data_IF_983570297329
#
_entry.id   IF_983570297329
#
_cell.length_a   1.000
_cell.length_b   1.000
_cell.length_c   1.000
_cell.angle_alpha   90.00
_cell.angle_beta   90.00
_cell.angle_gamma   90.00
#
_symmetry.space_group_name_H-M   'P 1'
#
loop_
_entity.id
_entity.type
_entity.pdbx_description
1 polymer ?
#
# COMPACT_ATOMS: atom_id res chain seq x y z
N UNK A 1 0.91 -1.89 -59.51
CA UNK A 1 0.04 -1.04 -60.21
C UNK A 1 -0.50 -0.10 -59.38
N UNK A 2 0.40 0.80 -59.78
CA UNK A 2 0.46 2.36 -59.58
C UNK A 2 -0.84 3.26 -59.30
N UNK A 3 -0.95 4.09 -58.39
CA UNK A 3 -1.79 5.24 -58.82
C UNK A 3 -1.31 6.52 -57.89
N UNK A 4 -0.49 7.41 -58.14
CA UNK A 4 0.09 8.94 -57.14
C UNK A 4 -0.71 10.11 -57.82
N UNK A 5 -0.55 10.42 -56.65
CA UNK A 5 -0.75 12.42 -56.59
C UNK A 5 -1.59 12.57 -56.87
N UNK A 6 -2.39 14.54 -56.45
CA UNK A 6 -1.64 14.94 -55.29
C UNK A 6 -2.08 16.37 -54.53
N UNK A 7 -1.41 16.41 -53.56
CA UNK A 7 -1.71 18.52 -53.04
C UNK A 7 -2.58 19.23 -53.45
N UNK A 8 -2.99 19.83 -52.62
CA UNK A 8 -2.51 20.66 -51.74
C UNK A 8 -4.03 21.95 -51.19
N UNK A 9 -4.11 22.29 -50.27
CA UNK A 9 -3.72 23.72 -50.01
C UNK A 9 -4.69 24.45 -48.42
N UNK A 10 -3.88 24.86 -47.92
CA UNK A 10 -4.11 25.66 -46.34
C UNK A 10 -5.06 26.53 -46.13
N UNK A 11 -5.93 26.62 -45.29
CA UNK A 11 -6.43 27.24 -43.76
C UNK A 11 -7.03 29.00 -44.04
N UNK A 12 -7.56 29.67 -43.45
CA UNK A 12 -7.80 29.65 -42.32
C UNK A 12 -9.26 29.71 -41.39
N UNK A 13 -9.64 29.60 -40.82
CA UNK A 13 -10.39 30.11 -39.49
C UNK A 13 -11.62 30.83 -39.71
N UNK A 14 -13.13 30.73 -39.80
CA UNK A 14 -13.79 31.69 -39.02
C UNK A 14 -15.02 30.82 -37.77
N UNK A 15 -15.49 31.45 -36.93
CA UNK A 15 -16.66 31.45 -36.13
C UNK A 15 -17.46 31.44 -37.06
N UNK A 16 -18.31 30.47 -36.22
CA UNK A 16 -20.54 31.23 -36.49
C UNK A 16 -21.05 30.15 -35.67
N UNK A 17 -21.42 30.46 -34.35
CA UNK A 17 -22.19 29.76 -33.34
C UNK A 17 -23.66 29.96 -33.78
N UNK A 18 -24.15 28.86 -34.61
CA UNK A 18 -25.74 29.07 -34.53
C UNK A 18 -26.38 27.94 -33.93
N UNK A 19 -27.38 29.05 -33.30
CA UNK A 19 -27.90 27.82 -32.27
C UNK A 19 -29.68 27.40 -33.27
N UNK A 20 -30.05 26.09 -32.63
CA UNK A 20 -30.98 25.35 -33.35
C UNK A 20 -31.97 25.15 -32.28
N UNK A 21 -33.62 25.90 -32.54
CA UNK A 21 -34.07 24.98 -31.46
C UNK A 21 -34.91 23.48 -31.41
N UNK A 22 -34.75 23.43 -30.17
CA UNK A 22 -35.23 22.32 -29.90
C UNK A 22 -36.92 22.25 -29.76
N UNK A 23 -37.68 21.57 -30.38
CA UNK A 23 -39.33 21.67 -30.37
C UNK A 23 -39.60 20.44 -29.68
N UNK A 24 -40.46 20.80 -28.44
CA UNK A 24 -41.34 19.92 -27.22
C UNK A 24 -41.94 18.80 -27.90
N UNK A 25 -41.54 17.68 -27.71
CA UNK A 25 -42.00 16.35 -27.49
C UNK A 25 -42.54 15.91 -26.20
N UNK A 26 -43.76 15.72 -26.34
CA UNK A 26 -44.64 15.20 -25.08
C UNK A 26 -44.03 13.76 -24.48
N UNK A 27 -43.48 13.12 -23.94
CA UNK A 27 -43.20 11.98 -23.30
C UNK A 27 -44.02 11.77 -22.82
N UNK A 28 -44.55 10.44 -23.15
CA UNK A 28 -45.29 9.47 -22.32
C UNK A 28 -44.24 8.30 -21.62
N UNK A 29 -44.88 8.49 -20.21
CA UNK A 29 -44.50 7.30 -19.06
C UNK A 29 -45.06 5.74 -19.28
N UNK A 30 -44.09 5.56 -19.97
CA UNK A 30 -43.76 3.91 -19.84
C UNK A 30 -43.29 3.71 -18.72
N UNK A 31 -43.29 2.53 -17.06
CA UNK A 31 -42.81 2.21 -16.55
C UNK A 31 -42.19 0.80 -16.65
N UNK A 32 -41.15 1.35 -16.61
CA UNK A 32 -40.11 -0.24 -16.41
C UNK A 32 -39.60 0.11 -15.09
N UNK A 33 -39.96 -0.91 -14.40
CA UNK A 33 -38.71 -0.79 -13.25
C UNK A 33 -37.43 -1.28 -13.25
N UNK A 34 -36.57 -1.04 -13.87
CA UNK A 34 -35.17 -0.97 -13.88
C UNK A 34 -34.39 -0.73 -12.58
N UNK A 35 -34.63 -1.55 -11.69
CA UNK A 35 -33.71 -1.25 -10.14
C UNK A 35 -32.03 -1.06 -10.69
N UNK A 36 -31.73 0.19 -11.17
CA UNK A 36 -30.90 0.07 -10.99
C UNK A 36 -29.90 -0.04 -9.60
N UNK A 37 -29.32 -1.40 -9.57
CA UNK A 37 -28.45 -1.69 -8.12
C UNK A 37 -27.36 -0.84 -8.37
N UNK A 38 -27.59 0.41 -7.52
CA UNK A 38 -26.57 1.69 -6.94
C UNK A 38 -25.92 0.67 -6.24
N UNK A 39 -24.77 0.66 -6.49
CA UNK A 39 -23.39 0.00 -5.44
C UNK A 39 -22.88 1.13 -4.59
N UNK A 40 -23.48 1.24 -3.74
CA UNK A 40 -23.40 2.77 -2.81
C UNK A 40 -22.37 1.85 -2.23
N UNK A 41 -20.91 1.72 -2.60
CA UNK A 41 -19.72 1.56 -1.75
C UNK A 41 -18.92 2.69 -0.62
N UNK A 42 -20.00 2.49 0.61
CA UNK A 42 -19.37 3.71 1.56
C UNK A 42 -17.90 3.24 1.30
N UNK A 43 -17.48 4.51 1.48
CA UNK A 43 -15.93 5.23 1.27
C UNK A 43 -14.52 3.88 0.64
N UNK A 44 -14.17 3.55 -0.34
CA UNK A 44 -13.04 3.17 -1.13
C UNK A 44 -11.77 1.91 0.36
N UNK A 45 -12.44 0.65 0.94
CA UNK A 45 -11.40 -0.17 0.71
C UNK A 45 -9.81 -0.25 0.25
N UNK A 46 -9.45 0.47 0.95
CA UNK A 46 -7.97 0.65 1.37
C UNK A 46 -7.31 1.83 0.06
N UNK A 47 -7.92 3.28 0.40
CA UNK A 47 -7.16 3.76 -0.26
C UNK A 47 -6.51 4.83 0.68
N UNK A 48 -5.59 4.50 1.56
CA UNK A 48 -4.54 4.94 1.75
C UNK A 48 -3.97 3.98 2.88
N UNK A 49 -3.00 4.96 3.75
CA UNK A 49 -1.93 4.53 4.73
C UNK A 49 -2.98 5.31 6.03
N UNK A 50 -3.56 4.44 6.74
CA UNK A 50 -4.80 5.02 7.55
C UNK A 50 -4.06 6.05 9.07
N UNK A 51 -2.64 6.26 8.79
CA UNK A 51 -1.94 6.76 9.72
C UNK A 51 -1.88 8.70 9.12
N UNK A 52 -2.17 8.48 7.87
CA UNK A 52 -2.47 10.06 7.81
C UNK A 52 -3.83 11.01 7.93
N UNK A 53 -3.32 11.77 9.47
CA UNK A 53 -4.28 12.49 9.53
C UNK A 53 -4.00 13.90 8.77
N UNK A 54 -3.04 14.15 9.02
CA UNK A 54 -2.44 15.45 8.09
C UNK A 54 -0.88 15.38 7.97
N UNK A 55 -0.66 15.82 6.66
CA UNK A 55 1.54 16.21 6.92
C UNK A 55 1.81 17.19 8.07
N UNK A 56 2.43 16.32 9.06
CA UNK A 56 3.02 17.26 10.37
C UNK A 56 3.83 18.81 9.87
N UNK A 57 3.80 19.89 10.12
CA UNK A 57 3.91 21.00 10.47
C UNK A 57 5.89 20.02 10.42
N UNK A 58 7.24 20.86 9.61
CA UNK A 58 8.23 20.30 9.77
C UNK A 58 8.78 20.73 11.27
N UNK A 59 8.25 21.41 12.09
CA UNK A 59 8.36 21.42 13.51
C UNK A 59 7.62 21.01 14.58
N UNK A 60 6.90 20.12 13.91
CA UNK A 60 6.40 19.19 14.81
C UNK A 60 6.73 18.05 15.68
N UNK A 61 6.83 17.40 16.90
CA UNK A 61 7.66 16.53 17.66
C UNK A 61 7.04 15.13 16.80
N UNK A 62 5.54 15.28 15.75
CA UNK A 62 5.23 13.77 14.96
C UNK A 62 6.26 13.95 13.41
N UNK A 63 6.64 14.92 12.92
CA UNK A 63 7.75 14.92 11.76
C UNK A 63 7.89 13.94 11.56
N UNK A 64 8.18 13.41 10.45
CA UNK A 64 9.33 11.80 10.34
C UNK A 64 10.89 11.96 10.81
N UNK A 65 11.39 13.34 9.95
CA UNK A 65 13.15 14.01 10.73
C UNK A 65 12.76 13.66 12.60
N UNK A 66 11.72 14.89 13.04
CA UNK A 66 11.89 14.69 14.82
C UNK A 66 11.62 13.52 15.25
N UNK A 67 10.49 12.41 15.13
CA UNK A 67 10.33 10.90 15.11
C UNK A 67 11.55 10.14 14.92
N UNK A 68 12.43 10.39 13.97
CA UNK A 68 13.64 9.64 13.93
C UNK A 68 14.68 10.52 14.56
N UNK A 69 14.80 11.51 15.06
CA UNK A 69 15.72 11.83 15.76
C UNK A 69 15.51 11.80 17.32
N UNK A 70 14.53 11.41 17.87
CA UNK A 70 13.70 11.20 18.93
C UNK A 70 13.88 9.73 19.41
N UNK A 71 13.37 8.84 18.48
CA UNK A 71 13.95 7.51 18.20
C UNK A 71 14.94 7.49 18.36
N UNK A 72 16.53 7.65 17.47
CA UNK A 72 17.74 7.19 17.50
C UNK A 72 18.24 7.79 19.39
N UNK A 73 17.81 9.12 19.97
CA UNK A 73 17.88 9.81 21.12
C UNK A 73 17.39 8.75 22.18
N UNK A 74 16.25 7.70 21.80
CA UNK A 74 15.91 7.02 22.82
C UNK A 74 16.36 5.35 22.46
N UNK A 75 17.04 5.14 21.53
CA UNK A 75 17.69 4.03 21.63
C UNK A 75 18.95 4.22 22.06
N UNK A 76 19.60 5.29 22.06
CA UNK A 76 20.96 5.27 22.62
C UNK A 76 21.17 5.85 23.96
N UNK A 77 20.02 6.13 24.49
CA UNK A 77 19.99 6.96 26.01
C UNK A 77 18.58 6.74 26.10
N UNK A 78 18.87 5.95 27.77
CA UNK A 78 17.35 5.50 28.00
C UNK A 78 16.95 6.43 29.43
N UNK A 79 16.61 8.04 28.42
CA UNK A 79 16.15 8.75 29.17
C UNK A 79 14.50 8.83 28.49
N UNK A 80 13.74 8.97 29.75
CA UNK A 80 12.24 9.74 29.82
C UNK A 80 12.04 10.67 29.81
N UNK A 81 12.19 11.83 28.39
CA UNK A 81 11.42 13.23 28.54
C UNK A 81 10.12 12.82 28.32
N UNK A 82 9.58 13.66 29.77
CA UNK A 82 8.10 13.52 30.07
C UNK A 82 6.86 13.75 28.61
N UNK A 83 7.33 14.41 27.36
CA UNK A 83 6.63 14.55 26.96
C UNK A 83 6.73 13.88 25.24
N UNK A 84 7.59 12.97 25.32
CA UNK A 84 7.83 12.32 24.11
C UNK A 84 6.87 11.34 24.02
N UNK A 85 6.23 10.98 22.05
CA UNK A 85 5.14 10.62 21.67
C UNK A 85 5.49 8.62 22.30
N UNK A 86 4.51 7.99 22.07
CA UNK A 86 4.31 6.53 22.45
C UNK A 86 4.97 6.24 20.89
N UNK A 87 5.88 4.98 20.67
CA UNK A 87 6.14 4.51 19.76
C UNK A 87 6.12 2.91 20.21
N UNK A 88 4.99 2.76 18.47
CA UNK A 88 4.89 1.38 18.40
C UNK A 88 5.31 1.26 17.08
N UNK A 89 5.72 -0.61 17.22
CA UNK A 89 7.19 -0.93 16.36
C UNK A 89 6.22 -2.76 15.83
N UNK A 90 6.53 -2.39 14.50
CA UNK A 90 6.12 -3.57 13.89
C UNK A 90 7.77 -4.19 13.07
N UNK A 91 7.99 -5.60 14.24
CA UNK A 91 8.98 -6.20 13.67
C UNK A 91 8.48 -6.93 12.14
N UNK A 92 9.52 -7.47 11.41
CA UNK A 92 9.14 -8.46 10.17
C UNK A 92 10.63 -8.72 9.65
N UNK A 93 10.01 -9.84 9.12
CA UNK A 93 11.16 -10.94 8.65
C UNK A 93 10.83 -11.32 7.62
N UNK A 94 11.75 -11.18 6.23
CA UNK A 94 11.91 -11.17 4.81
C UNK A 94 10.53 -10.80 4.49
N UNK A 95 10.25 -9.84 4.70
CA UNK A 95 8.60 -9.01 4.31
C UNK A 95 7.37 -9.74 4.96
N UNK A 96 7.63 -10.32 5.97
CA UNK A 96 6.46 -11.14 6.95
C UNK A 96 6.35 -10.43 8.22
N UNK A 97 5.30 -9.71 8.48
CA UNK A 97 5.12 -9.09 9.45
C UNK A 97 5.15 -10.14 10.91
N UNK A 98 5.19 -9.67 11.83
CA UNK A 98 4.93 -10.66 12.67
C UNK A 98 3.85 -10.71 13.25
N UNK A 99 2.79 -11.83 13.66
CA UNK A 99 1.68 -12.00 14.81
C UNK A 99 1.62 -12.85 15.14
N UNK A 100 0.08 -12.65 16.03
CA UNK A 100 0.21 -14.16 16.30
C UNK A 100 -1.60 -14.30 16.76
N UNK A 101 -2.05 -15.06 17.11
CA UNK A 101 -3.63 -15.69 16.80
C UNK A 101 -4.55 -15.78 18.19
N UNK A 102 -5.25 -15.37 18.53
CA UNK A 102 -6.22 -15.65 19.60
C UNK A 102 -7.55 -17.05 19.30
N UNK A 103 -6.94 -17.90 20.09
CA UNK A 103 -8.50 -18.77 19.90
C UNK A 103 -9.58 -18.32 20.71
N UNK A 104 -10.83 -17.87 20.31
CA UNK A 104 -12.13 -17.61 21.05
C UNK A 104 -12.29 -19.27 21.86
N UNK A 105 -13.31 -19.42 22.76
CA UNK A 105 -13.51 -20.70 23.59
C UNK A 105 -14.52 -21.34 23.00
N UNK A 106 -14.35 -21.92 21.97
CA UNK A 106 -14.97 -22.79 21.20
C UNK A 106 -14.74 -23.20 20.00
N UNK A 107 -15.54 -23.65 18.73
CA UNK A 107 -15.06 -23.66 17.60
C UNK A 107 -14.98 -22.59 16.62
N UNK A 108 -14.58 -21.55 16.89
CA UNK A 108 -15.01 -19.88 15.95
C UNK A 108 -13.17 -20.25 15.68
N UNK A 109 -13.31 -19.78 14.58
CA UNK A 109 -11.73 -19.82 13.84
C UNK A 109 -11.17 -18.83 14.63
N UNK A 110 -9.39 -19.04 14.52
CA UNK A 110 -8.85 -18.27 15.04
C UNK A 110 -8.70 -16.85 14.43
N UNK A 111 -8.96 -16.08 15.88
CA UNK A 111 -8.65 -14.31 15.25
C UNK A 111 -6.77 -13.96 15.28
N UNK A 112 -6.62 -13.03 14.33
CA UNK A 112 -5.13 -13.06 13.87
C UNK A 112 -5.13 -11.78 14.16
N UNK A 113 -3.60 -10.98 14.86
CA UNK A 113 -4.04 -9.62 15.21
C UNK A 113 -2.14 -9.18 15.06
N UNK A 114 -1.88 -8.53 14.41
CA UNK A 114 -0.29 -8.03 14.58
C UNK A 114 0.31 -7.77 15.99
N UNK A 115 1.55 -8.45 15.68
CA UNK A 115 2.24 -8.21 16.85
C UNK A 115 2.95 -7.01 16.71
N UNK A 116 2.40 -5.90 17.51
CA UNK A 116 2.59 -4.86 17.88
C UNK A 116 3.33 -4.56 19.32
N UNK A 117 4.26 -3.97 19.37
CA UNK A 117 5.25 -3.93 20.62
C UNK A 117 5.11 -1.97 20.58
N UNK A 118 5.46 -1.95 21.94
CA UNK A 118 6.09 -0.44 22.55
C UNK A 118 7.54 -0.45 22.52
N UNK A 119 8.30 0.61 22.51
CA UNK A 119 9.80 0.62 22.06
C UNK A 119 10.43 -0.27 23.07
N UNK A 120 9.89 0.22 24.62
CA UNK A 120 10.06 -0.51 25.96
C UNK A 120 10.65 -2.02 25.55
N UNK A 121 9.41 -2.67 25.47
CA UNK A 121 9.17 -4.19 25.41
C UNK A 121 10.03 -4.84 24.34
N UNK A 122 9.72 -4.14 23.10
CA UNK A 122 10.88 -4.43 21.66
C UNK A 122 12.45 -3.93 22.42
N UNK A 123 13.06 -3.60 23.11
CA UNK A 123 14.52 -3.28 23.42
C UNK A 123 14.90 -4.75 24.36
N UNK A 124 13.61 -4.71 25.16
CA UNK A 124 13.82 -5.82 25.95
C UNK A 124 14.43 -7.35 25.33
N UNK A 125 13.52 -7.51 23.88
CA UNK A 125 14.00 -8.58 23.10
C UNK A 125 15.41 -8.02 22.77
N UNK A 126 15.76 -7.11 21.89
CA UNK A 126 16.77 -6.68 21.32
C UNK A 126 18.14 -6.66 22.52
N UNK A 127 18.30 -6.53 23.42
CA UNK A 127 18.89 -6.30 24.38
C UNK A 127 19.31 -8.07 24.84
N UNK A 128 19.02 -9.18 24.72
CA UNK A 128 19.09 -10.65 25.04
C UNK A 128 20.00 -11.13 23.35
N UNK A 129 20.28 -10.01 21.88
CA UNK A 129 20.68 -10.19 20.65
C UNK A 129 21.49 -9.12 20.53
N UNK A 130 22.51 -9.88 19.30
CA UNK A 130 23.50 -9.05 18.70
C UNK A 130 23.17 -8.21 17.35
N UNK A 131 21.99 -7.87 17.33
CA UNK A 131 20.86 -6.99 16.55
C UNK A 131 21.10 -5.30 16.82
N UNK A 132 21.76 -5.13 16.16
CA UNK A 132 22.25 -3.19 15.75
C UNK A 132 20.88 -2.62 14.95
N UNK A 133 20.32 -2.19 15.30
CA UNK A 133 19.10 -1.28 14.40
C UNK A 133 20.21 -0.19 13.70
N UNK A 134 20.06 -0.66 12.35
CA UNK A 134 20.67 0.30 11.26
C UNK A 134 19.23 1.34 10.59
N UNK A 135 20.13 2.06 10.34
CA UNK A 135 18.83 3.03 9.68
C UNK A 135 18.07 2.33 8.40
N UNK A 136 18.84 1.59 7.48
CA UNK A 136 17.99 1.19 6.82
C UNK A 136 16.84 -0.26 6.81
N UNK A 137 17.16 -0.73 8.22
CA UNK A 137 16.24 -1.83 8.97
C UNK A 137 14.65 -1.01 9.33
N UNK A 138 14.84 0.44 9.17
CA UNK A 138 13.67 1.22 10.09
C UNK A 138 12.99 2.09 9.25
N UNK A 139 11.75 2.18 9.13
CA UNK A 139 10.34 2.93 8.44
C UNK A 139 9.48 3.01 9.13
N UNK A 140 9.57 4.78 9.23
CA UNK A 140 8.53 5.44 9.74
C UNK A 140 6.83 4.90 8.72
N UNK A 141 6.09 4.89 9.91
CA UNK A 141 4.61 4.69 8.95
C UNK A 141 3.78 5.45 9.39
N UNK A 142 3.67 6.67 10.49
CA UNK A 142 3.03 7.53 10.42
C UNK A 142 2.75 7.79 11.83
N UNK A 143 2.08 8.72 12.50
CA UNK A 143 1.40 8.90 13.63
C UNK A 143 0.28 9.24 13.68
N UNK A 144 -0.62 9.15 14.76
CA UNK A 144 -1.65 9.15 15.25
C UNK A 144 -1.72 10.20 16.19
N UNK A 145 -2.55 11.48 16.24
CA UNK A 145 -2.27 12.57 17.26
C UNK A 145 -3.15 12.70 18.05
N UNK A 146 -4.46 11.75 18.18
CA UNK A 146 -5.30 11.33 18.95
C UNK A 146 -4.94 10.89 20.54
N UNK A 147 -3.69 10.35 20.12
CA UNK A 147 -3.12 8.71 21.25
C UNK A 147 -1.53 9.31 21.15
N UNK A 148 -1.13 10.40 20.69
CA UNK A 148 0.02 11.00 20.42
C UNK A 148 1.83 9.21 20.19
N UNK A 149 0.95 8.71 19.28
CA UNK A 149 1.33 7.35 19.09
C UNK A 149 1.93 7.87 17.64
N UNK A 150 3.47 7.33 17.53
CA UNK A 150 4.24 7.15 16.19
C UNK A 150 4.52 5.30 16.00
N UNK A 151 4.31 5.15 14.62
CA UNK A 151 4.74 3.85 14.21
C UNK A 151 5.64 3.81 13.24
N UNK A 152 6.08 2.63 13.88
CA UNK A 152 7.20 2.34 13.01
C UNK A 152 7.52 0.79 12.80
N UNK A 153 7.81 0.58 11.38
CA UNK A 153 8.54 -0.73 10.73
C UNK A 153 10.00 -1.20 11.04
N UNK A 154 10.01 -2.56 11.74
CA UNK A 154 11.47 -2.68 11.81
C UNK A 154 11.99 -4.41 10.89
N UNK A 155 12.67 -4.26 10.16
CA UNK A 155 13.33 -5.28 9.57
C UNK A 155 14.41 -6.35 10.62
N UNK A 156 14.00 -7.01 11.09
CA UNK A 156 14.63 -8.15 12.07
C UNK A 156 15.40 -9.48 11.08
N UNK A 157 15.46 -9.33 9.56
CA UNK A 157 16.27 -10.35 9.00
C UNK A 157 17.46 -10.83 9.36
N UNK A 158 18.38 -9.88 9.55
CA UNK A 158 19.66 -10.27 9.69
C UNK A 158 19.62 -11.03 11.09
N UNK A 159 18.99 -11.02 11.91
CA UNK A 159 18.85 -11.40 13.88
C UNK A 159 18.11 -12.98 13.49
N UNK A 160 18.20 -14.24 13.69
CA UNK A 160 17.71 -15.17 13.70
C UNK A 160 17.17 -15.92 14.60
N UNK A 161 18.09 -15.15 16.38
CA UNK A 161 17.84 -14.97 17.26
C UNK A 161 16.60 -14.61 18.25
N UNK A 162 15.83 -14.03 17.25
CA UNK A 162 14.62 -13.20 17.91
C UNK A 162 13.66 -14.16 17.29
N UNK A 163 13.51 -14.93 16.21
CA UNK A 163 12.58 -15.79 16.28
C UNK A 163 11.90 -16.79 17.30
N UNK A 164 12.71 -17.70 17.98
CA UNK A 164 12.43 -18.39 19.52
C UNK A 164 11.97 -17.71 20.24
N UNK A 165 12.20 -16.29 20.76
CA UNK A 165 11.32 -15.44 21.46
C UNK A 165 10.45 -15.28 21.12
N UNK A 166 10.03 -14.47 19.87
CA UNK A 166 9.09 -14.20 19.88
C UNK A 166 7.52 -15.75 20.19
N UNK A 167 8.48 -16.66 18.97
CA UNK A 167 7.65 -18.14 19.18
C UNK A 167 6.88 -18.36 20.81
N UNK A 168 8.39 -18.23 21.92
CA UNK A 168 8.30 -18.52 23.16
C UNK A 168 6.87 -17.20 24.30
N UNK A 169 6.54 -16.03 23.28
CA UNK A 169 5.41 -15.93 23.67
C UNK A 169 4.37 -16.17 22.51
N UNK A 170 4.24 -17.01 21.73
CA UNK A 170 3.24 -17.31 20.69
C UNK A 170 2.53 -15.91 19.70
N UNK A 171 4.08 -15.56 19.27
CA UNK A 171 3.96 -14.85 18.41
C UNK A 171 4.75 -15.75 16.63
N UNK A 172 4.53 -15.74 15.62
CA UNK A 172 5.20 -16.00 14.40
C UNK A 172 4.94 -15.08 13.48
N UNK A 173 5.99 -15.22 12.59
CA UNK A 173 6.24 -14.15 11.11
C UNK A 173 5.10 -14.78 9.69
N UNK A 174 3.78 -14.49 9.38
CA UNK A 174 2.86 -14.86 8.39
C UNK A 174 2.76 -13.81 7.57
N UNK A 175 2.94 -14.80 6.31
CA UNK A 175 3.03 -13.51 5.34
C UNK A 175 1.67 -13.08 5.08
N UNK A 176 1.36 -11.81 4.54
CA UNK A 176 0.69 -10.48 4.61
C UNK A 176 -0.43 -11.46 3.96
N UNK A 177 -1.24 -11.45 2.74
CA UNK A 177 -1.86 -12.08 1.84
C UNK A 177 -2.38 -13.04 3.00
N UNK A 178 -2.05 -13.93 3.40
CA UNK A 178 -2.77 -14.84 4.42
C UNK A 178 -3.01 -14.37 5.68
N UNK A 179 -2.53 -13.35 6.41
CA UNK A 179 -3.61 -12.74 6.92
C UNK A 179 -4.93 -11.92 6.16
N UNK A 180 -4.65 -11.67 5.06
CA UNK A 180 -5.41 -10.33 4.89
C UNK A 180 -7.02 -11.72 4.27
N UNK A 181 -6.43 -12.82 4.15
CA UNK A 181 -7.37 -14.22 3.87
C UNK A 181 -8.04 -14.65 4.95
N UNK A 182 -7.19 -14.95 6.17
CA UNK A 182 -7.28 -15.31 7.75
C UNK A 182 -8.34 -14.27 8.45
N UNK A 183 -8.20 -13.13 8.28
CA UNK A 183 -8.92 -11.88 9.18
C UNK A 183 -10.30 -11.70 8.16
N UNK A 184 -11.71 -11.13 9.85
CA UNK A 184 -12.87 -10.77 9.31
C UNK A 184 -12.63 -9.62 8.77
N UNK A 185 -12.71 -9.01 7.45
CA UNK A 185 -13.24 -8.08 6.75
C UNK A 185 -14.49 -7.09 6.95
N UNK A 186 -14.98 -7.32 7.84
CA UNK A 186 -15.96 -6.53 8.71
C UNK A 186 -15.26 -5.71 9.55
N UNK A 187 -14.60 -6.14 10.65
CA UNK A 187 -13.36 -5.61 11.01
C UNK A 187 -12.63 -4.76 11.05
N UNK A 188 -12.89 -3.32 10.87
CA UNK A 188 -12.18 -2.02 9.68
C UNK A 188 -11.17 -1.87 10.53
N UNK A 189 -11.23 -2.00 12.23
CA UNK A 189 -9.57 -1.87 12.76
C UNK A 189 -8.60 -2.95 12.28
N UNK A 190 -9.03 -4.20 12.40
CA UNK A 190 -7.96 -5.23 11.57
C UNK A 190 -7.49 -4.89 10.02
N UNK A 191 -8.75 -4.40 9.31
CA UNK A 191 -8.12 -4.25 8.15
C UNK A 191 -7.30 -2.94 8.02
N UNK A 192 -7.45 -2.32 8.64
CA UNK A 192 -6.49 -0.62 8.85
C UNK A 192 -5.36 -1.05 9.03
N UNK A 193 -5.16 -2.05 10.15
CA UNK A 193 -3.80 -2.56 10.57
C UNK A 193 -3.20 -3.25 9.53
N UNK A 194 -3.82 -4.12 9.15
CA UNK A 194 -3.07 -4.69 7.67
C UNK A 194 -2.81 -4.14 6.56
N UNK A 195 -3.61 -2.99 6.65
CA UNK A 195 -3.05 -1.98 5.41
C UNK A 195 -1.68 -1.02 5.70
N UNK A 196 -1.87 -0.77 7.18
CA UNK A 196 -0.41 -0.24 7.45
C UNK A 196 0.50 -0.91 7.50
N UNK A 197 0.53 -2.84 7.85
CA UNK A 197 1.41 -3.16 7.60
C UNK A 197 1.99 -3.69 6.19
N UNK A 198 0.81 -3.54 5.43
CA UNK A 198 1.11 -3.41 3.86
C UNK A 198 2.10 -2.75 3.25
N UNK A 199 1.65 -1.35 3.71
CA UNK A 199 2.57 -0.06 3.55
C UNK A 199 4.08 -0.16 4.52
N UNK A 200 3.98 -0.98 5.27
CA UNK A 200 5.35 -1.09 5.93
C UNK A 200 6.21 -1.87 5.12
N UNK A 201 5.67 -3.07 4.75
CA UNK A 201 6.43 -4.23 3.84
C UNK A 201 6.67 -3.55 2.33
N UNK A 202 6.21 -2.71 1.89
CA UNK A 202 6.45 -2.08 0.85
C UNK A 202 7.81 -1.35 0.68
N UNK A 203 7.94 -0.56 1.92
CA UNK A 203 9.06 0.54 2.55
C UNK A 203 10.16 -0.20 2.61
N UNK A 204 10.02 -1.39 3.63
CA UNK A 204 11.21 -2.48 3.95
C UNK A 204 11.56 -3.11 2.91
N UNK A 205 10.71 -3.82 1.38
CA UNK A 205 11.43 -4.32 0.47
C UNK A 205 11.83 -3.36 -0.24
N UNK A 206 11.35 -2.27 -0.27
CA UNK A 206 12.35 -1.18 -1.32
C UNK A 206 13.82 -0.41 -1.03
N UNK A 207 13.74 -0.60 0.70
CA UNK A 207 14.84 -0.61 1.36
C UNK A 207 15.95 -1.69 0.99
N UNK A 208 15.52 -2.76 0.92
CA UNK A 208 16.40 -3.91 1.06
C UNK A 208 16.48 -3.98 -0.71
N UNK A 209 16.30 -3.65 -1.48
CA UNK A 209 16.40 -3.41 -2.78
C UNK A 209 17.04 -2.29 -3.69
N UNK A 210 16.59 -1.53 -2.97
CA UNK A 210 17.04 -0.08 -3.44
C UNK A 210 18.30 0.50 -2.76
N UNK A 211 19.43 -0.58 -2.52
CA UNK A 211 21.03 0.08 -1.98
C UNK A 211 21.58 1.24 -2.86
N UNK A 212 21.87 0.89 -4.23
CA UNK A 212 22.79 1.69 -4.79
C UNK A 212 22.01 2.41 -5.91
N UNK A 213 22.36 3.68 -6.35
CA UNK A 213 21.96 4.25 -7.35
C UNK A 213 22.25 4.33 -8.79
N UNK A 214 20.77 4.05 -8.74
CA UNK A 214 20.75 3.36 -10.39
C UNK A 214 21.59 4.81 -11.50
N UNK A 215 21.86 5.81 -11.23
CA UNK A 215 22.51 6.68 -11.80
C UNK A 215 23.61 6.20 -11.72
N UNK A 216 24.48 6.19 -10.36
CA UNK A 216 26.22 6.44 -10.48
C UNK A 216 26.49 5.45 -10.01
N UNK A 217 25.88 4.60 -9.65
CA UNK A 217 26.36 2.86 -8.85
C UNK A 217 26.87 3.32 -7.25
N UNK A 218 26.73 4.64 -7.02
CA UNK A 218 27.34 4.53 -5.22
C UNK A 218 26.41 4.04 -4.38
N UNK A 219 26.66 3.71 -3.24
CA UNK A 219 25.74 3.61 -1.93
C UNK A 219 24.72 4.72 -1.69
N UNK A 220 23.26 4.37 -1.58
CA UNK A 220 22.10 5.32 -0.88
C UNK A 220 22.04 5.42 0.26
N UNK A 221 21.63 6.23 1.28
CA UNK A 221 21.22 6.58 2.56
C UNK A 221 19.77 6.95 2.57
N UNK A 222 18.80 6.23 3.55
CA UNK A 222 17.75 6.42 4.12
C UNK A 222 17.38 8.11 4.58
N UNK A 223 16.68 8.60 4.22
CA UNK A 223 16.26 10.15 4.52
C UNK A 223 14.79 10.51 5.08
N UNK A 224 14.27 11.57 5.94
CA UNK A 224 12.98 11.67 6.04
C UNK A 224 12.34 10.29 6.36
N UNK A 225 13.45 9.67 7.83
CA UNK A 225 12.79 8.73 8.38
C UNK A 225 12.29 7.27 7.35
N UNK A 226 13.19 6.88 6.18
CA UNK A 226 12.79 5.99 5.81
C UNK A 226 12.11 6.36 4.43
N UNK A 227 11.38 7.19 4.59
CA UNK A 227 10.27 7.46 2.88
C UNK A 227 10.82 8.41 1.52
N UNK A 228 12.07 8.15 1.90
CA UNK A 228 13.24 8.33 0.67
C UNK A 228 14.80 8.27 0.72
N UNK A 229 15.56 7.85 -0.25
CA UNK A 229 16.89 7.51 -0.26
C UNK A 229 17.34 9.07 -1.22
N UNK A 230 18.72 8.99 -0.66
CA UNK A 230 19.62 9.87 -0.89
C UNK A 230 20.99 8.95 -1.42
N UNK A 231 21.72 9.53 -2.61
CA UNK A 231 22.61 8.98 -3.26
C UNK A 231 23.86 9.57 -1.77
N UNK A 232 24.57 8.90 -1.53
CA UNK A 232 26.07 9.09 -0.82
C UNK A 232 26.61 9.76 -1.45
N UNK A 233 26.97 9.78 -2.91
CA UNK A 233 27.96 10.86 -3.69
C UNK A 233 27.64 12.17 -3.83
N UNK A 234 28.64 13.26 -3.33
CA UNK A 234 28.44 14.16 -3.12
C UNK A 234 28.08 15.33 -4.17
N UNK A 235 28.70 14.78 -5.43
CA UNK A 235 28.41 15.28 -6.95
C UNK A 235 27.23 14.64 -7.10
N UNK A 236 26.64 13.50 -6.96
CA UNK A 236 25.35 13.33 -7.42
C UNK A 236 24.12 13.84 -6.56
N UNK A 237 23.71 13.08 -5.24
CA UNK A 237 23.39 13.94 -4.64
C UNK A 237 21.74 13.44 -4.51
N UNK A 238 21.80 13.01 -5.76
CA UNK A 238 19.97 12.08 -6.34
C UNK A 238 19.34 11.77 -5.57
N UNK A 239 17.77 12.49 -5.51
CA UNK A 239 16.85 11.50 -4.43
C UNK A 239 16.19 10.42 -5.42
N UNK A 240 15.92 9.66 -4.10
CA UNK A 240 14.86 7.99 -4.61
C UNK A 240 13.91 8.28 -4.15
N UNK A 241 13.08 7.69 -4.67
CA UNK A 241 11.38 7.55 -3.83
C UNK A 241 11.14 6.37 -4.08
N UNK A 242 10.25 5.72 -3.22
CA UNK A 242 9.80 4.71 -3.33
C UNK A 242 8.91 4.02 -4.49
N UNK A 243 9.02 3.06 -5.24
CA UNK A 243 8.10 2.76 -6.69
C UNK A 243 7.00 2.14 -5.75
N UNK A 244 6.14 2.64 -6.70
CA UNK A 244 4.84 2.37 -7.16
C UNK A 244 4.27 1.87 -8.00
N UNK A 245 3.85 0.50 -8.12
CA UNK A 245 3.20 -0.18 -9.57
C UNK A 245 1.75 -0.04 -9.62
N UNK A 246 1.45 0.80 -10.50
CA UNK A 246 -0.18 0.75 -10.04
C UNK A 246 -0.98 -0.20 -10.74
N UNK A 247 -1.90 -1.27 -10.19
CA UNK A 247 -2.49 -2.11 -10.93
C UNK A 247 -4.27 -1.88 -10.93
N UNK A 248 -4.67 -2.42 -12.03
CA UNK A 248 -6.22 -2.14 -11.81
C UNK A 248 -6.74 -3.54 -11.56
N UNK A 249 -7.98 -3.78 -10.52
CA UNK A 249 -8.36 -4.89 -10.78
C UNK A 249 -10.16 -4.59 -10.99
N UNK A 250 -10.65 -5.35 -11.70
CA UNK A 250 -12.46 -5.21 -12.75
C UNK A 250 -12.77 -6.49 -12.52
N UNK A 251 -13.84 -6.08 -12.46
CA UNK A 251 -15.13 -7.36 -12.14
C UNK A 251 -15.69 -6.88 -13.58
N UNK A 252 -15.96 -7.45 -15.03
CA UNK A 252 -16.74 -7.67 -16.13
C UNK A 252 -18.09 -8.21 -15.63
N UNK A 253 -19.30 -7.45 -16.17
CA UNK A 253 -20.75 -7.33 -15.95
C UNK A 253 -21.59 -8.17 -17.17
N UNK A 254 -21.43 -9.10 -17.16
CA UNK A 254 -23.00 -9.36 -18.48
C UNK A 254 -24.44 -8.81 -18.10
N UNK A 255 -24.76 -7.79 -18.19
CA UNK A 255 -25.90 -7.20 -17.81
C UNK A 255 -27.28 -7.84 -18.23
N UNK A 256 -27.06 -8.59 -19.63
CA UNK A 256 -28.07 -9.16 -20.30
C UNK A 256 -28.31 -10.42 -19.68
N UNK A 257 -27.45 -11.45 -19.14
CA UNK A 257 -27.76 -12.61 -18.49
C UNK A 257 -27.24 -12.27 -17.11
N UNK A 258 -27.21 -12.01 -16.53
CA UNK A 258 -27.14 -11.39 -14.94
C UNK A 258 -25.80 -12.41 -14.87
N UNK A 259 -24.42 -12.10 -15.39
CA UNK A 259 -23.14 -12.51 -15.25
C UNK A 259 -22.31 -12.31 -15.21
N UNK A 260 -21.19 -12.40 -14.04
CA UNK A 260 -19.52 -11.67 -14.43
C UNK A 260 -18.55 -12.92 -14.81
N UNK A 261 -17.65 -12.40 -15.43
CA UNK A 261 -16.28 -13.09 -15.46
C UNK A 261 -15.47 -12.54 -14.76
N UNK A 262 -14.99 -14.27 -14.36
CA UNK A 262 -13.89 -14.47 -13.67
C UNK A 262 -12.69 -14.88 -13.82
N UNK A 263 -11.62 -14.88 -13.81
CA UNK A 263 -10.70 -15.78 -14.18
C UNK A 263 -9.65 -16.80 -12.74
N UNK A 264 -8.77 -17.30 -13.11
CA UNK A 264 -8.07 -18.11 -12.67
C UNK A 264 -7.01 -18.12 -12.95
N UNK A 265 -5.64 -18.36 -12.08
CA UNK A 265 -4.52 -18.61 -12.20
C UNK A 265 -3.75 -20.01 -11.90
N UNK A 266 -2.90 -20.87 -11.95
CA UNK A 266 -2.77 -21.88 -11.49
C UNK A 266 -2.42 -21.79 -10.31
N UNK A 267 -1.41 -20.91 -9.88
CA UNK A 267 -1.24 -21.15 -8.79
C UNK A 267 -2.41 -20.45 -7.51
N UNK A 268 -3.43 -20.15 -7.91
CA UNK A 268 -4.39 -19.86 -6.97
C UNK A 268 -5.31 -21.58 -6.09
N UNK A 269 -5.49 -21.37 -5.01
CA UNK A 269 -5.99 -22.25 -4.33
C UNK A 269 -7.06 -22.71 -4.95
N UNK A 270 -7.25 -24.14 -5.27
CA UNK A 270 -8.56 -24.94 -5.57
C UNK A 270 -9.67 -24.40 -5.38
N UNK A 271 -10.51 -24.10 -6.95
CA UNK A 271 -11.86 -23.39 -6.44
C UNK A 271 -12.09 -21.85 -6.28
N UNK A 272 -10.55 -21.08 -6.22
CA UNK A 272 -11.05 -19.31 -6.04
C UNK A 272 -10.76 -18.26 -7.34
N UNK A 273 -11.17 -18.35 -7.53
CA UNK A 273 -11.87 -17.34 -8.57
C UNK A 273 -11.83 -16.16 -7.84
N UNK A 274 -11.13 -15.15 -9.44
CA UNK A 274 -10.88 -13.90 -9.40
C UNK A 274 -11.46 -12.95 -10.56
N UNK A 275 -11.45 -11.69 -9.98
CA UNK A 275 -11.70 -10.45 -10.91
C UNK A 275 -10.24 -10.11 -12.19
N UNK A 276 -10.43 -9.84 -13.48
CA UNK A 276 -9.22 -9.34 -13.44
C UNK A 276 -8.14 -8.58 -13.50
N UNK A 277 -7.16 -8.80 -13.15
CA UNK A 277 -5.77 -7.91 -12.61
C UNK A 277 -5.10 -7.58 -13.88
N UNK A 278 -4.31 -6.28 -13.80
CA UNK A 278 -3.29 -6.02 -14.57
C UNK A 278 -2.37 -4.45 -13.95
N UNK A 279 -0.97 -4.56 -14.71
CA UNK A 279 -0.40 -3.32 -14.08
C UNK A 279 -0.88 -2.23 -15.23
N UNK A 280 -1.03 -1.05 -14.79
CA UNK A 280 -1.33 0.38 -15.50
C UNK A 280 -0.03 0.24 -16.57
N UNK A 281 0.36 0.23 -18.21
CA UNK A 281 1.58 0.72 -18.63
C UNK A 281 0.98 2.47 -18.91
N UNK A 282 2.62 2.61 -18.75
CA UNK A 282 2.78 4.32 -18.66
C UNK A 282 2.06 4.81 -19.85
N UNK A 283 1.48 5.94 -19.69
CA UNK A 283 0.65 7.14 -20.79
C UNK A 283 -0.48 5.86 -21.05
N UNK A 284 -0.99 4.89 -20.48
CA UNK A 284 -2.22 4.76 -20.43
C UNK A 284 -3.33 4.62 -19.70
N UNK A 285 -4.75 5.11 -20.57
CA UNK A 285 -5.68 5.61 -18.97
C UNK A 285 -6.23 4.34 -18.69
N UNK A 286 -6.76 4.33 -17.27
CA UNK A 286 -7.21 3.38 -16.54
C UNK A 286 -8.26 2.37 -17.34
N UNK A 287 -9.24 3.34 -18.18
CA UNK A 287 -10.24 2.24 -18.78
C UNK A 287 -9.69 1.80 -20.00
N UNK A 288 -8.47 2.19 -20.85
CA UNK A 288 -7.61 1.65 -22.05
C UNK A 288 -7.65 0.63 -21.61
N UNK A 289 -6.43 0.18 -20.28
CA UNK A 289 -6.03 -0.76 -20.08
C UNK A 289 -6.98 -1.64 -19.81
N UNK A 290 -8.39 -1.28 -18.99
CA UNK A 290 -8.86 -2.50 -18.65
C UNK A 290 -9.91 -3.12 -20.39
N UNK A 291 -9.60 -2.23 -21.10
CA UNK A 291 -10.57 -3.29 -22.55
C UNK A 291 -8.99 -4.26 -22.90
N UNK A 292 -7.98 -3.36 -23.00
CA UNK A 292 -6.98 -4.14 -23.71
C UNK A 292 -6.80 -5.79 -23.10
N UNK A 293 -6.87 -5.63 -21.46
CA UNK A 293 -6.67 -6.71 -21.22
C UNK A 293 -7.67 -7.39 -20.89
N UNK A 294 -9.03 -7.14 -20.97
CA UNK A 294 -9.81 -7.96 -21.79
C UNK A 294 -9.56 -8.76 -22.67
N UNK A 295 -9.47 -8.00 -23.64
CA UNK A 295 -9.10 -8.14 -25.30
C UNK A 295 -7.72 -9.24 -25.61
N UNK A 296 -7.10 -9.47 -24.35
CA UNK A 296 -6.07 -10.12 -24.81
C UNK A 296 -6.09 -11.85 -23.41
N UNK A 297 -7.23 -11.51 -22.63
CA UNK A 297 -7.55 -12.73 -21.87
C UNK A 297 -8.86 -12.95 -23.13
N UNK A 298 -9.95 -12.77 -23.34
CA UNK A 298 -10.81 -13.61 -24.15
C UNK A 298 -10.28 -14.03 -25.99
N UNK A 299 -9.02 -13.40 -25.99
CA UNK A 299 -8.44 -14.20 -27.32
C UNK A 299 -7.29 -15.09 -27.12
N UNK A 300 -7.76 -15.31 -25.86
CA UNK A 300 -6.39 -17.20 -25.47
C UNK A 300 -7.16 -17.80 -24.96
#
# INVERSE_FOLDING_TARGET
>A
MLFLLSSSSTSPLLSLCRKIPLKTLTTKTLSHLHSTMSINLKTHAFAGNPLRSTTPKPESLFSPSSAFETLKSRLLENALLPSSPIFKVLPFRKGRPLATSTRPTGDSPPIWHLGWFNLGDFKGFLANSEFQLTENSLVYLGSRSEDDVVYWGIDVSEDSSLVPQFGAKHFCFVELRTLMVATDWTDEQAMSDLAIAGHARALLEWHNISRFCGHCGEKTVPMEAGRRKQCSNALCKKRIYPRVDPVVIMLVIDRENDRALLSRQSRFVPRMWSCLAGFIEVSILVGFRIVSSLLEILVK
#
